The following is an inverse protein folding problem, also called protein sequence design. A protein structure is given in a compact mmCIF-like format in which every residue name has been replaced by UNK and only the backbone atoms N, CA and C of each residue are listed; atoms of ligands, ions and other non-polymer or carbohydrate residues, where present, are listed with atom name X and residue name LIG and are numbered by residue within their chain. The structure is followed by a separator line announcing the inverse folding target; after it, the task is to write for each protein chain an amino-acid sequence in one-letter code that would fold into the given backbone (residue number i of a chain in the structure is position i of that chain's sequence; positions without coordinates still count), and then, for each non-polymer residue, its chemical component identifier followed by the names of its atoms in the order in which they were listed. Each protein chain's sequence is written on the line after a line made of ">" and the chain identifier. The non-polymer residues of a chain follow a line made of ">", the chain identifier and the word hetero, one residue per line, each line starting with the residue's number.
data_IF_014368670769
#
_entry.id   IF_014368670769
#
_cell.length_a   1.000
_cell.length_b   1.000
_cell.length_c   1.000
_cell.angle_alpha   90.00
_cell.angle_beta   90.00
_cell.angle_gamma   90.00
#
_symmetry.space_group_name_H-M   'P 1'
#
loop_
_entity.id
_entity.type
_entity.pdbx_description
1 polymer ?
#
# COMPACT_ATOMS: atom_id res chain seq x y z
N UNK A 1 -19.99 -35.09 -7.71
CA UNK A 1 -19.65 -33.45 -7.88
C UNK A 1 -18.90 -33.14 -9.14
N UNK A 2 -19.39 -32.25 -9.45
CA UNK A 2 -18.18 -31.44 -10.76
C UNK A 2 -17.43 -30.78 -10.17
N UNK A 3 -16.27 -30.22 -10.69
CA UNK A 3 -15.25 -30.01 -9.77
C UNK A 3 -15.34 -28.01 -8.89
N UNK A 4 -14.89 -28.06 -8.00
CA UNK A 4 -15.06 -26.54 -7.78
C UNK A 4 -13.90 -25.61 -8.73
N UNK A 5 -14.58 -25.00 -9.35
CA UNK A 5 -14.37 -23.56 -10.35
C UNK A 5 -13.08 -23.63 -10.09
N UNK A 6 -12.19 -23.69 -10.85
CA UNK A 6 -10.84 -23.11 -10.98
C UNK A 6 -11.12 -21.75 -11.57
N UNK A 7 -10.95 -20.86 -10.61
CA UNK A 7 -12.14 -20.03 -11.05
C UNK A 7 -10.97 -18.93 -11.73
N UNK A 8 -11.80 -18.21 -12.95
CA UNK A 8 -11.32 -17.43 -14.22
C UNK A 8 -10.59 -16.67 -14.47
N UNK A 9 -9.03 -16.67 -14.88
CA UNK A 9 -8.20 -16.07 -14.43
C UNK A 9 -8.57 -14.54 -15.67
N UNK A 10 -9.40 -14.36 -15.95
CA UNK A 10 -10.08 -13.09 -16.83
C UNK A 10 -10.56 -12.69 -15.81
N UNK A 11 -10.45 -11.30 -16.23
CA UNK A 11 -11.48 -10.04 -15.63
C UNK A 11 -12.53 -10.17 -15.24
N UNK A 12 -13.33 -10.08 -14.28
CA UNK A 12 -14.71 -9.78 -13.95
C UNK A 12 -15.47 -8.65 -14.34
N UNK A 13 -15.87 -9.35 -15.69
CA UNK A 13 -16.52 -8.56 -16.43
C UNK A 13 -17.78 -7.46 -16.39
N UNK A 14 -18.62 -8.52 -15.48
CA UNK A 14 -19.92 -8.47 -15.04
C UNK A 14 -19.59 -7.46 -13.45
N UNK A 15 -18.77 -7.68 -12.71
CA UNK A 15 -18.33 -6.27 -11.73
C UNK A 15 -18.02 -5.77 -12.25
N UNK A 16 -17.19 -5.34 -13.59
CA UNK A 16 -16.88 -4.02 -14.14
C UNK A 16 -17.93 -3.33 -14.83
N UNK A 17 -18.98 -3.63 -15.60
CA UNK A 17 -20.27 -3.30 -15.60
C UNK A 17 -20.97 -2.71 -14.93
N UNK A 18 -21.23 -3.54 -14.01
CA UNK A 18 -22.38 -2.90 -12.51
C UNK A 18 -21.37 -1.71 -11.76
N UNK A 19 -20.26 -2.09 -11.86
CA UNK A 19 -19.78 -0.58 -11.06
C UNK A 19 -19.49 0.20 -11.94
N UNK A 20 -19.16 -0.09 -13.21
CA UNK A 20 -19.66 1.21 -13.92
C UNK A 20 -20.81 2.21 -14.10
N UNK A 21 -21.80 1.00 -14.20
CA UNK A 21 -23.04 1.30 -14.40
C UNK A 21 -23.77 2.63 -12.87
N UNK A 22 -23.08 1.77 -11.99
CA UNK A 22 -23.56 2.32 -10.38
C UNK A 22 -22.92 3.77 -10.65
N UNK A 23 -22.11 3.83 -10.96
CA UNK A 23 -21.03 5.19 -10.73
C UNK A 23 -21.71 5.94 -11.99
N UNK A 24 -22.72 6.00 -12.81
CA UNK A 24 -22.81 6.87 -13.96
C UNK A 24 -24.21 7.37 -12.96
N UNK A 25 -25.08 6.26 -12.97
CA UNK A 25 -26.56 6.13 -12.50
C UNK A 25 -26.72 6.85 -10.92
N UNK A 26 -25.31 6.53 -10.07
CA UNK A 26 -25.41 7.49 -8.79
C UNK A 26 -24.92 8.53 -8.90
N UNK A 27 -24.24 8.97 -9.87
CA UNK A 27 -23.71 10.14 -9.90
C UNK A 27 -22.44 11.02 -8.63
N UNK A 28 -21.90 10.05 -7.84
CA UNK A 28 -21.78 9.92 -6.20
C UNK A 28 -19.80 10.70 -6.82
N UNK A 29 -19.94 12.13 -6.15
CA UNK A 29 -18.24 12.16 -5.82
C UNK A 29 -17.34 10.98 -5.64
N UNK A 30 -16.00 11.23 -6.33
CA UNK A 30 -15.26 9.83 -6.16
C UNK A 30 -15.42 9.64 -4.83
N UNK A 31 -15.30 10.39 -3.55
CA UNK A 31 -14.89 9.80 -1.93
C UNK A 31 -16.25 8.94 -1.29
N UNK A 32 -17.34 9.75 -2.05
CA UNK A 32 -18.79 9.05 -1.70
C UNK A 32 -18.55 7.53 -2.53
N UNK A 33 -18.38 7.85 -3.75
CA UNK A 33 -18.60 6.15 -4.40
C UNK A 33 -17.28 5.21 -3.67
N UNK A 34 -16.18 5.66 -3.47
CA UNK A 34 -15.33 4.63 -2.74
C UNK A 34 -15.75 4.22 -1.11
N UNK A 35 -16.32 4.89 -0.73
CA UNK A 35 -16.84 4.55 1.00
C UNK A 35 -17.61 3.99 0.82
N UNK A 36 -19.15 3.74 -0.55
CA UNK A 36 -19.59 3.12 -1.13
C UNK A 36 -18.98 1.30 -1.32
N UNK A 37 -17.95 1.54 -2.33
CA UNK A 37 -17.04 0.77 -2.79
C UNK A 37 -16.58 -0.72 -1.63
N UNK A 38 -15.99 0.71 -0.43
CA UNK A 38 -14.99 0.20 0.78
C UNK A 38 -16.03 -0.18 2.05
N UNK A 39 -17.15 -0.34 1.79
CA UNK A 39 -18.50 -0.84 2.96
C UNK A 39 -18.33 -0.04 3.95
N UNK A 40 -18.12 1.56 4.09
CA UNK A 40 -17.75 2.92 5.16
C UNK A 40 -19.55 3.14 5.04
N UNK A 41 -19.81 2.78 6.77
CA UNK A 41 -20.86 3.20 7.07
C UNK A 41 -20.60 3.98 7.89
N UNK A 42 -21.97 4.73 8.74
CA UNK A 42 -21.68 5.43 9.74
C UNK A 42 -21.56 4.59 11.64
N UNK A 43 -21.79 3.38 11.20
CA UNK A 43 -21.04 2.39 12.45
C UNK A 43 -19.72 1.96 12.26
N UNK A 44 -19.20 1.87 10.78
CA UNK A 44 -17.40 1.55 10.95
C UNK A 44 -17.02 2.63 9.19
N UNK A 45 -16.53 3.77 9.62
CA UNK A 45 -16.12 4.27 8.83
C UNK A 45 -14.87 4.05 8.44
N UNK A 46 -13.66 3.17 8.86
CA UNK A 46 -12.85 3.10 8.41
C UNK A 46 -13.17 2.65 7.34
N UNK A 47 -11.50 2.95 6.26
CA UNK A 47 -11.64 2.37 4.83
C UNK A 47 -11.43 1.09 5.09
N UNK A 48 -10.15 0.46 5.25
CA UNK A 48 -10.11 -0.51 5.97
C UNK A 48 -10.43 -1.24 6.90
N UNK A 49 -11.02 -1.92 7.07
CA UNK A 49 -11.88 -3.42 7.97
C UNK A 49 -11.32 -3.85 8.94
N UNK A 50 -9.59 -4.55 7.98
CA UNK A 50 -8.77 -5.11 8.73
C UNK A 50 -8.17 -4.63 9.60
N UNK A 51 -8.19 -3.22 9.86
CA UNK A 51 -7.18 -2.17 10.74
C UNK A 51 -7.69 -1.78 11.72
N UNK A 52 -6.88 -1.97 12.72
CA UNK A 52 -7.70 -1.52 13.56
C UNK A 52 -6.95 -0.51 15.22
N UNK A 53 -7.47 0.48 15.61
CA UNK A 53 -6.83 1.61 16.83
C UNK A 53 -5.69 0.79 17.85
N UNK A 54 -4.79 1.57 18.08
CA UNK A 54 -3.91 0.47 19.26
C UNK A 54 -3.97 1.58 20.13
N UNK A 55 -4.44 1.50 21.41
CA UNK A 55 -4.15 2.48 22.81
C UNK A 55 -2.32 2.45 22.67
N UNK A 56 -2.28 3.66 23.92
CA UNK A 56 -0.69 3.70 23.75
C UNK A 56 -0.10 3.18 24.91
N UNK A 57 0.94 2.50 24.82
CA UNK A 57 1.54 1.71 26.27
C UNK A 57 2.00 2.95 27.39
N UNK A 58 1.65 2.32 28.50
CA UNK A 58 1.60 3.19 29.80
C UNK A 58 3.78 4.13 29.29
N UNK A 59 3.91 3.40 28.88
CA UNK A 59 6.23 3.60 28.82
C UNK A 59 6.28 3.13 27.64
N UNK A 60 5.59 3.87 26.92
CA UNK A 60 5.94 3.91 25.13
C UNK A 60 6.98 4.56 24.77
N UNK A 61 8.18 4.30 24.34
CA UNK A 61 9.32 5.59 24.16
C UNK A 61 9.06 6.39 22.55
N UNK A 62 8.21 5.45 22.11
CA UNK A 62 7.47 5.71 20.34
C UNK A 62 6.08 6.05 20.48
N UNK A 63 5.30 6.80 21.80
CA UNK A 63 4.02 6.92 22.49
C UNK A 63 3.48 8.18 20.90
N UNK A 64 4.75 9.12 20.33
CA UNK A 64 3.56 10.02 19.46
C UNK A 64 3.24 9.06 17.99
N UNK A 65 3.64 8.15 17.81
CA UNK A 65 3.62 7.37 16.62
C UNK A 65 1.84 6.56 16.76
N UNK A 66 1.45 6.52 17.95
CA UNK A 66 0.24 5.68 17.99
C UNK A 66 -0.88 6.33 17.37
N UNK A 67 -0.97 8.12 17.78
CA UNK A 67 -2.28 8.66 17.13
C UNK A 67 -1.96 8.87 15.35
N UNK A 68 -0.72 8.93 15.23
CA UNK A 68 -0.76 8.60 13.88
C UNK A 68 -1.07 7.46 12.88
N UNK A 69 -0.59 6.64 13.73
CA UNK A 69 -1.72 5.27 13.22
C UNK A 69 -2.87 5.17 13.48
N UNK A 70 -3.68 5.60 14.90
CA UNK A 70 -4.49 5.13 14.52
C UNK A 70 -5.43 6.25 13.45
N UNK A 71 -5.10 7.71 12.81
CA UNK A 71 -5.40 8.66 12.26
C UNK A 71 -5.47 7.54 10.87
N UNK A 72 -4.17 6.64 10.18
CA UNK A 72 -4.62 5.93 8.78
C UNK A 72 -5.85 4.59 9.23
N UNK A 73 -5.55 4.37 10.34
CA UNK A 73 -7.02 3.11 10.75
C UNK A 73 -8.00 3.82 10.35
N UNK A 74 -8.44 5.07 11.12
CA UNK A 74 -10.14 5.86 10.65
C UNK A 74 -10.13 6.45 9.28
N UNK A 75 -9.10 6.92 8.82
CA UNK A 75 -8.69 7.35 7.35
C UNK A 75 -8.23 7.40 6.18
N UNK A 76 -7.79 6.25 6.53
CA UNK A 76 -7.03 6.18 5.80
C UNK A 76 -5.15 7.54 5.38
N UNK A 77 -4.52 6.34 4.91
CA UNK A 77 -3.56 7.34 4.34
C UNK A 77 -4.01 8.75 3.66
N UNK A 78 -3.87 9.56 4.02
CA UNK A 78 -4.28 11.42 3.17
C UNK A 78 -2.87 11.72 2.33
N UNK A 79 -2.63 11.51 0.93
CA UNK A 79 -1.76 12.25 0.85
C UNK A 79 -1.49 13.73 1.05
N UNK A 80 -0.89 14.43 1.20
CA UNK A 80 -1.46 16.03 0.50
C UNK A 80 -0.49 16.33 -0.77
N UNK A 81 -1.04 17.17 -1.15
CA UNK A 81 -1.12 17.90 -2.96
C UNK A 81 -0.23 18.94 -2.60
N UNK A 82 0.85 18.89 -3.93
CA UNK A 82 1.15 20.49 -4.19
C UNK A 82 0.68 21.41 -4.39
N UNK A 83 0.30 22.81 -4.07
CA UNK A 83 -0.41 23.63 -4.71
C UNK A 83 -0.27 23.74 -6.41
N UNK A 84 0.91 23.21 -6.92
CA UNK A 84 1.04 23.33 -7.90
C UNK A 84 0.53 22.02 -8.41
N UNK A 85 -0.30 21.07 -8.50
CA UNK A 85 -0.54 20.14 -8.68
C UNK A 85 -2.14 20.41 -9.44
N UNK A 86 -2.69 20.18 -10.91
CA UNK A 86 -3.72 20.61 -11.64
C UNK A 86 -5.01 20.17 -10.93
N UNK A 87 -6.17 20.63 -10.77
CA UNK A 87 -7.29 19.83 -10.88
C UNK A 87 -8.06 19.04 -11.68
N UNK A 88 -7.44 18.70 -12.94
CA UNK A 88 -7.52 17.45 -13.95
C UNK A 88 -6.29 17.38 -14.75
N UNK A 89 -6.19 16.33 -14.86
CA UNK A 89 -5.22 15.86 -16.22
C UNK A 89 -5.47 16.28 -17.79
N UNK A 90 -5.08 17.02 -18.37
CA UNK A 90 -5.10 17.61 -19.86
C UNK A 90 -4.51 16.65 -20.80
N UNK A 91 -3.26 16.19 -20.67
CA UNK A 91 -2.43 15.03 -21.41
C UNK A 91 -2.67 14.04 -20.25
N UNK A 92 -2.52 12.71 -20.76
CA UNK A 92 -2.64 11.63 -20.27
C UNK A 92 -1.46 10.83 -20.76
N UNK A 93 -0.29 10.39 -20.30
CA UNK A 93 0.80 9.58 -20.85
C UNK A 93 0.44 8.09 -21.04
N UNK A 94 1.09 8.00 -22.28
CA UNK A 94 1.32 6.74 -22.65
C UNK A 94 1.67 5.57 -21.26
N UNK A 95 1.06 4.38 -21.71
CA UNK A 95 2.13 3.01 -20.71
C UNK A 95 3.85 2.71 -21.70
N UNK A 96 4.72 2.41 -20.50
CA UNK A 96 5.91 1.80 -21.21
C UNK A 96 5.32 0.49 -22.32
N UNK A 97 6.18 0.51 -23.15
CA UNK A 97 6.17 -0.26 -24.36
C UNK A 97 6.62 -1.87 -23.70
N UNK A 98 6.82 -1.80 -22.74
CA UNK A 98 7.21 -3.07 -22.04
C UNK A 98 5.86 -4.00 -21.64
N UNK A 99 4.71 -3.54 -21.73
CA UNK A 99 3.23 -3.94 -21.63
C UNK A 99 3.45 -5.07 -22.38
N UNK A 100 4.16 -4.59 -23.85
CA UNK A 100 2.97 -4.76 -25.51
C UNK A 100 3.20 -6.39 -25.47
N UNK A 101 4.65 -7.35 -24.75
CA UNK A 101 3.91 -8.76 -24.91
C UNK A 101 3.70 -9.54 -23.57
N UNK A 102 3.02 -8.25 -23.15
CA UNK A 102 2.90 -9.46 -21.62
C UNK A 102 1.39 -9.22 -20.89
N UNK A 103 0.41 -9.59 -22.09
CA UNK A 103 -1.03 -9.00 -22.04
C UNK A 103 -2.01 -9.60 -21.30
N UNK A 104 -2.01 -11.26 -21.47
CA UNK A 104 -1.83 -12.53 -20.16
C UNK A 104 -2.03 -12.52 -18.64
N UNK A 105 -0.45 -11.79 -18.67
CA UNK A 105 0.13 -11.67 -17.38
C UNK A 105 -0.24 -10.20 -16.97
N UNK A 106 -0.59 -9.43 -17.67
CA UNK A 106 -1.27 -8.25 -16.85
C UNK A 106 -2.02 -8.46 -16.94
N UNK A 107 -3.66 -9.31 -17.35
CA UNK A 107 -5.07 -9.67 -17.17
C UNK A 107 -5.08 -10.56 -15.51
N UNK A 108 -3.79 -11.32 -15.37
CA UNK A 108 -3.88 -12.07 -14.14
C UNK A 108 -3.40 -11.42 -12.98
N UNK A 109 -2.84 -10.08 -13.33
CA UNK A 109 -2.43 -9.45 -12.72
C UNK A 109 -3.67 -8.60 -11.77
N UNK A 110 -4.47 -8.33 -12.69
CA UNK A 110 -5.48 -7.29 -13.01
C UNK A 110 -6.92 -7.94 -12.08
N UNK A 111 -7.02 -9.47 -12.64
CA UNK A 111 -8.19 -10.37 -11.68
C UNK A 111 -7.53 -10.85 -10.15
N UNK A 112 -6.53 -10.51 -10.01
CA UNK A 112 -6.14 -11.11 -8.59
C UNK A 112 -6.29 -9.96 -7.76
N UNK A 113 -5.84 -8.46 -8.18
CA UNK A 113 -5.69 -7.37 -7.67
C UNK A 113 -7.50 -7.13 -7.78
N UNK A 114 -8.66 -7.24 -8.33
CA UNK A 114 -9.69 -7.14 -8.74
C UNK A 114 -10.47 -7.95 -7.23
N UNK A 115 -10.41 -9.32 -7.27
CA UNK A 115 -10.45 -10.49 -6.64
C UNK A 115 -10.52 -9.91 -5.04
N UNK A 116 -9.00 -9.49 -5.08
CA UNK A 116 -8.86 -9.29 -3.64
C UNK A 116 -9.00 -7.84 -2.68
N UNK A 117 -10.20 -7.40 -3.78
CA UNK A 117 -10.66 -5.86 -3.20
C UNK A 117 -9.49 -4.96 -3.42
N UNK A 118 -7.96 -5.30 -3.95
CA UNK A 118 -6.96 -4.08 -4.38
C UNK A 118 -7.83 -3.36 -5.13
N UNK A 119 -7.68 -3.52 -6.29
CA UNK A 119 -7.91 -3.07 -7.64
C UNK A 119 -9.68 -2.55 -8.05
N UNK A 120 -9.84 -1.61 -8.21
CA UNK A 120 -11.46 -1.57 -8.49
C UNK A 120 -11.53 -1.10 -9.82
N UNK A 121 -11.87 -2.01 -10.80
CA UNK A 121 -11.40 -2.54 -12.12
C UNK A 121 -13.07 -2.02 -12.75
N UNK A 122 -13.08 -1.73 -14.19
CA UNK A 122 -14.32 -0.63 -14.53
C UNK A 122 -13.77 0.12 -15.41
N UNK A 123 -14.89 0.53 -16.58
CA UNK A 123 -14.75 1.28 -17.77
C UNK A 123 -14.34 2.47 -17.98
N UNK A 124 -13.53 2.95 -18.72
CA UNK A 124 -12.94 4.26 -19.14
C UNK A 124 -14.30 5.03 -18.75
N UNK A 125 -15.43 5.18 -19.40
CA UNK A 125 -16.01 6.07 -19.48
C UNK A 125 -16.58 7.22 -18.56
N UNK A 126 -16.14 6.98 -17.54
CA UNK A 126 -16.55 7.37 -15.93
C UNK A 126 -15.42 8.00 -15.66
N UNK A 127 -14.21 7.99 -16.23
CA UNK A 127 -13.31 9.43 -15.61
C UNK A 127 -13.53 10.11 -16.59
N UNK A 128 -14.76 10.52 -16.82
CA UNK A 128 -15.58 11.74 -17.58
C UNK A 128 -16.61 12.65 -15.89
N UNK A 129 -17.03 11.81 -14.74
CA UNK A 129 -17.68 11.90 -14.03
C UNK A 129 -16.59 12.65 -12.99
N UNK A 130 -15.29 12.24 -12.87
CA UNK A 130 -14.19 12.65 -11.80
C UNK A 130 -12.99 12.95 -12.64
N UNK A 131 -13.05 14.25 -12.66
CA UNK A 131 -11.69 14.95 -13.64
C UNK A 131 -10.74 15.08 -12.83
N UNK A 132 -10.52 14.82 -11.37
CA UNK A 132 -9.81 15.16 -10.61
C UNK A 132 -8.92 13.25 -10.47
N UNK A 133 -9.36 12.26 -11.37
CA UNK A 133 -7.96 11.21 -10.89
C UNK A 133 -6.78 11.34 -12.43
N UNK A 134 -5.94 11.26 -11.75
CA UNK A 134 -4.62 11.11 -12.34
C UNK A 134 -4.22 9.81 -12.55
N UNK A 135 -3.11 9.50 -14.11
CA UNK A 135 -3.21 8.68 -14.71
C UNK A 135 -1.54 8.80 -14.90
N UNK A 136 -1.13 7.68 -14.42
CA UNK A 136 0.13 7.04 -14.07
C UNK A 136 0.17 6.24 -15.07
N UNK A 137 1.59 6.23 -16.16
CA UNK A 137 2.04 4.97 -16.67
C UNK A 137 1.98 3.58 -16.01
N UNK A 138 1.71 2.64 -16.98
CA UNK A 138 2.29 1.48 -16.51
C UNK A 138 3.27 0.24 -16.72
N UNK A 139 4.22 -0.31 -16.40
CA UNK A 139 4.96 -1.12 -17.20
C UNK A 139 5.08 -2.13 -16.61
N UNK A 140 5.92 -3.25 -17.56
CA UNK A 140 6.69 -4.62 -16.71
C UNK A 140 7.74 -4.56 -16.23
N UNK A 141 8.44 -5.10 -15.05
CA UNK A 141 9.54 -5.87 -15.01
C UNK A 141 9.78 -7.03 -14.50
N UNK A 142 10.25 -8.13 -15.30
CA UNK A 142 10.64 -9.33 -15.08
C UNK A 142 11.20 -9.53 -14.47
N UNK A 143 10.76 -10.47 -13.74
CA UNK A 143 11.41 -11.59 -11.85
C UNK A 143 11.77 -12.62 -12.57
N UNK A 144 12.95 -13.62 -12.41
CA UNK A 144 13.01 -14.68 -12.53
C UNK A 144 12.21 -15.49 -12.57
N UNK A 145 12.08 -16.45 -13.39
CA UNK A 145 11.17 -18.07 -13.29
C UNK A 145 9.73 -17.26 -13.80
N UNK A 146 9.53 -16.67 -14.94
CA UNK A 146 8.86 -16.39 -15.78
C UNK A 146 8.00 -15.46 -15.25
N UNK A 147 8.58 -15.06 -14.03
CA UNK A 147 7.38 -13.92 -13.12
C UNK A 147 7.42 -12.44 -13.55
N UNK A 148 6.15 -11.72 -13.23
CA UNK A 148 6.41 -10.22 -14.32
C UNK A 148 5.21 -9.56 -13.13
N UNK A 149 5.97 -8.40 -12.59
CA UNK A 149 5.19 -7.19 -12.16
C UNK A 149 4.96 -6.47 -12.90
N UNK A 150 3.50 -5.44 -12.25
CA UNK A 150 3.09 -4.86 -12.83
C UNK A 150 3.45 -3.57 -12.00
N UNK A 151 3.95 -2.70 -12.63
CA UNK A 151 4.94 -1.19 -11.79
C UNK A 151 4.28 -0.09 -12.51
N UNK A 152 3.31 0.68 -11.96
CA UNK A 152 3.38 1.95 -11.97
C UNK A 152 4.41 3.14 -11.94
N UNK A 153 4.86 4.03 -12.94
CA UNK A 153 5.28 4.88 -12.86
C UNK A 153 4.99 6.29 -12.29
N UNK A 154 5.13 6.56 -10.91
CA UNK A 154 4.57 7.79 -10.01
C UNK A 154 5.59 9.19 -10.45
N UNK A 155 6.67 8.26 -11.54
CA UNK A 155 7.61 9.84 -11.67
C UNK A 155 8.20 10.19 -13.03
N UNK A 156 6.57 9.16 -13.45
CA UNK A 156 6.50 10.17 -15.37
C UNK A 156 5.25 10.99 -15.63
N UNK A 157 5.43 11.64 -16.24
CA UNK A 157 6.21 12.52 -16.70
C UNK A 157 6.71 13.17 -15.73
N UNK A 158 8.06 13.17 -15.64
CA UNK A 158 8.65 14.20 -14.98
C UNK A 158 8.15 15.80 -14.71
N UNK A 159 8.14 16.23 -13.66
CA UNK A 159 7.61 17.86 -13.59
C UNK A 159 5.73 17.82 -13.68
N UNK A 160 5.40 16.75 -13.92
CA UNK A 160 4.10 16.39 -14.08
C UNK A 160 3.25 14.65 -13.66
N UNK A 161 4.47 14.30 -12.75
CA UNK A 161 3.66 13.15 -12.01
C UNK A 161 2.85 13.26 -10.94
N UNK A 162 2.78 11.92 -10.66
CA UNK A 162 2.00 11.90 -9.04
C UNK A 162 3.05 12.69 -8.21
N UNK A 163 4.21 11.75 -8.19
CA UNK A 163 4.98 11.83 -7.20
C UNK A 163 5.77 13.40 -7.31
N UNK A 164 5.83 14.44 -8.17
CA UNK A 164 6.03 15.54 -8.48
C UNK A 164 4.95 16.49 -7.68
N UNK A 165 4.03 16.31 -7.85
CA UNK A 165 2.42 16.31 -7.31
C UNK A 165 2.27 16.29 -5.76
N UNK A 166 3.31 15.31 -5.15
CA UNK A 166 3.23 15.19 -3.84
C UNK A 166 3.73 16.20 -2.74
N UNK A 167 3.07 16.33 -2.07
CA UNK A 167 3.79 16.58 -0.53
C UNK A 167 4.05 15.60 0.38
N UNK A 168 5.09 15.78 0.66
CA UNK A 168 5.95 14.21 2.01
C UNK A 168 6.54 15.11 3.21
N UNK A 169 5.95 16.76 3.21
CA UNK A 169 6.15 17.03 4.34
C UNK A 169 5.06 16.27 5.79
N UNK A 170 3.98 15.76 5.62
CA UNK A 170 3.72 14.94 6.07
C UNK A 170 4.02 13.16 6.43
N UNK A 171 4.61 13.18 5.82
CA UNK A 171 5.17 11.35 6.03
C UNK A 171 6.06 11.09 6.90
N UNK A 172 5.62 10.35 7.63
CA UNK A 172 6.61 9.41 9.00
C UNK A 172 7.77 9.74 8.39
N UNK A 173 8.80 9.88 9.44
CA UNK A 173 10.16 10.11 9.30
C UNK A 173 10.61 8.51 9.07
N UNK A 174 11.41 7.80 8.06
CA UNK A 174 11.79 6.95 8.20
C UNK A 174 13.22 6.66 8.89
N UNK A 175 13.67 5.67 9.83
CA UNK A 175 14.81 5.35 10.01
C UNK A 175 15.00 3.81 10.33
N UNK A 176 16.24 3.00 9.58
CA UNK A 176 16.50 1.68 9.64
C UNK A 176 18.13 1.70 10.09
N UNK A 177 18.13 0.89 10.79
CA UNK A 177 19.50 0.34 11.25
C UNK A 177 20.31 -0.15 10.18
N UNK A 178 21.11 -0.21 9.28
CA UNK A 178 21.76 -0.62 8.15
C UNK A 178 22.38 -2.03 8.60
N UNK A 179 21.89 -3.06 7.39
CA UNK A 179 22.18 -4.35 7.42
C UNK A 179 23.86 -5.02 8.42
N UNK A 180 24.66 -4.50 7.63
CA UNK A 180 25.59 -3.83 8.30
C UNK A 180 25.79 -4.39 9.85
N UNK A 181 25.37 -3.14 10.34
CA UNK A 181 25.08 -2.99 11.98
C UNK A 181 23.93 -3.92 12.57
N UNK A 182 22.94 -4.41 12.32
CA UNK A 182 22.53 -5.05 12.15
C UNK A 182 23.42 -6.35 12.29
N UNK A 183 24.29 -7.08 11.75
CA UNK A 183 24.96 -7.78 11.69
C UNK A 183 26.26 -7.80 12.81
N UNK A 184 26.64 -6.67 12.86
CA UNK A 184 27.78 -6.55 13.72
C UNK A 184 27.20 -6.67 15.27
N UNK A 185 26.14 -5.96 15.33
CA UNK A 185 25.42 -5.98 16.95
C UNK A 185 25.15 -7.80 17.31
N UNK A 186 24.77 -8.41 15.82
CA UNK A 186 24.32 -9.97 16.36
C UNK A 186 25.65 -10.92 16.30
N UNK A 187 27.02 -10.60 15.79
CA UNK A 187 28.26 -10.80 16.17
C UNK A 187 29.01 -10.60 17.51
N UNK A 188 28.67 -9.32 17.65
CA UNK A 188 29.29 -8.89 19.14
C UNK A 188 28.41 -9.72 19.92
N UNK A 189 26.85 -9.33 20.20
CA UNK A 189 26.40 -10.45 21.25
C UNK A 189 26.54 -11.80 21.53
N UNK A 190 26.86 -12.95 20.08
CA UNK A 190 27.11 -13.83 19.70
C UNK A 190 28.74 -13.66 20.38
N UNK A 191 29.77 -13.10 20.46
CA UNK A 191 30.69 -13.22 20.89
C UNK A 191 30.79 -12.66 22.33
N UNK A 192 29.81 -12.11 23.42
CA UNK A 192 30.03 -11.90 23.96
C UNK A 192 29.26 -12.75 25.23
N UNK A 193 28.47 -13.72 24.90
CA UNK A 193 27.30 -14.53 25.75
C UNK A 193 27.33 -15.57 24.34
N UNK A 194 28.17 -16.45 24.70
CA UNK A 194 28.44 -17.88 23.55
C UNK A 194 27.43 -17.91 23.68
N UNK A 195 27.10 -19.04 25.16
CA UNK A 195 26.12 -19.94 25.53
C UNK A 195 24.78 -19.42 25.86
N UNK A 196 24.67 -18.15 25.25
CA UNK A 196 23.18 -17.39 25.48
C UNK A 196 22.39 -17.71 24.53
N UNK A 197 20.88 -18.16 24.33
CA UNK A 197 20.16 -18.42 23.19
C UNK A 197 19.74 -16.82 22.44
N UNK A 198 19.98 -16.42 21.18
CA UNK A 198 19.80 -15.57 20.76
C UNK A 198 18.91 -15.06 20.03
N UNK A 199 17.90 -14.66 20.55
CA UNK A 199 16.15 -14.45 20.03
C UNK A 199 16.19 -12.96 19.11
N UNK A 200 15.50 -13.51 17.63
CA UNK A 200 15.39 -12.15 16.67
C UNK A 200 14.06 -12.25 16.37
N UNK A 201 13.34 -10.96 16.83
CA UNK A 201 12.05 -10.98 15.72
C UNK A 201 12.24 -10.70 14.39
N UNK A 202 11.77 -11.81 13.05
CA UNK A 202 11.75 -11.29 12.01
C UNK A 202 10.18 -11.68 11.62
N UNK A 203 9.70 -10.35 10.96
CA UNK A 203 8.74 -10.59 10.75
C UNK A 203 8.59 -9.72 9.14
N UNK A 204 8.06 -10.36 8.20
CA UNK A 204 7.99 -10.03 6.87
C UNK A 204 6.48 -9.46 7.39
N UNK A 205 6.74 -8.01 6.72
CA UNK A 205 5.30 -6.95 6.84
C UNK A 205 4.91 -7.28 5.31
N UNK A 206 4.36 -7.85 4.71
CA UNK A 206 4.17 -8.34 3.52
C UNK A 206 3.58 -6.98 2.50
N UNK A 207 3.58 -6.65 1.62
CA UNK A 207 2.84 -5.50 0.99
C UNK A 207 1.25 -5.30 0.75
N UNK A 208 0.97 -5.71 1.87
CA UNK A 208 -0.66 -5.52 2.06
C UNK A 208 -0.88 -4.43 2.80
N UNK A 209 0.08 -3.54 3.08
CA UNK A 209 0.27 -2.04 2.99
C UNK A 209 -0.33 -1.66 2.10
N UNK A 210 -0.55 -2.36 0.67
CA UNK A 210 -1.61 -1.93 0.06
C UNK A 210 -3.55 -1.90 0.76
N UNK A 211 -3.44 -2.20 1.74
CA UNK A 211 -4.62 -2.07 2.75
C UNK A 211 -4.75 -0.62 3.36
N UNK A 212 -3.55 0.37 2.97
CA UNK A 212 -3.73 1.61 2.98
C UNK A 212 -4.88 1.87 1.98
N UNK A 213 -6.39 2.12 1.86
CA UNK A 213 -7.30 1.60 0.72
C UNK A 213 -7.35 3.32 0.12
N UNK A 214 -6.08 3.92 -0.67
CA UNK A 214 -6.51 5.04 -1.09
C UNK A 214 -7.54 4.92 -2.64
N UNK A 215 -7.51 6.18 -3.60
CA UNK A 215 -8.80 6.01 -4.14
C UNK A 215 -8.31 5.67 -5.83
N UNK A 216 -9.31 5.11 -6.63
CA UNK A 216 -8.95 4.79 -7.72
C UNK A 216 -8.56 3.88 -8.83
N UNK A 217 -9.20 2.80 -9.60
CA UNK A 217 -9.48 3.45 -11.03
C UNK A 217 -8.57 3.16 -11.70
N UNK A 218 -8.59 2.42 -12.88
CA UNK A 218 -10.11 2.16 -13.62
C UNK A 218 -9.25 1.34 -15.18
N UNK A 219 -9.69 0.09 -15.74
CA UNK A 219 -9.12 -0.70 -16.66
C UNK A 219 -9.29 -0.51 -18.27
N UNK A 220 -8.70 -0.43 -19.39
CA UNK A 220 -8.91 -1.01 -20.68
C UNK A 220 -7.42 -1.56 -21.26
N UNK A 221 -8.10 -2.32 -22.29
CA UNK A 221 -6.73 -3.53 -22.71
C UNK A 221 -6.36 -2.98 -23.65
N UNK A 222 -4.75 -1.78 -23.17
CA UNK A 222 -3.87 -1.32 -23.61
C UNK A 222 -2.90 -0.44 -22.24
N UNK A 223 -3.61 0.40 -21.62
CA UNK A 223 -3.03 1.07 -20.38
C UNK A 223 -3.78 0.57 -19.51
N UNK A 224 -3.18 0.22 -18.29
CA UNK A 224 -3.08 -0.27 -16.93
C UNK A 224 -2.88 0.78 -16.04
N UNK A 225 -3.78 1.06 -14.59
CA UNK A 225 -3.35 2.13 -13.62
C UNK A 225 -3.80 1.42 -12.09
N UNK A 226 -2.90 1.66 -11.39
CA UNK A 226 -2.85 1.88 -10.35
C UNK A 226 -2.25 2.75 -9.15
N UNK A 227 -2.95 2.85 -7.73
CA UNK A 227 -2.03 3.68 -6.62
C UNK A 227 -2.02 3.23 -5.49
N UNK A 228 -1.00 3.41 -4.48
CA UNK A 228 0.33 3.91 -4.82
C UNK A 228 1.04 3.38 -4.01
N UNK A 229 2.44 2.86 -4.81
CA UNK A 229 3.61 1.93 -4.05
C UNK A 229 4.32 3.21 -3.02
N UNK A 230 4.73 4.13 -3.11
CA UNK A 230 5.95 5.39 -2.40
C UNK A 230 4.85 5.68 -0.80
N UNK A 231 3.52 5.62 -1.63
CA UNK A 231 2.57 5.73 0.19
C UNK A 231 2.62 4.74 0.97
N UNK A 232 3.31 3.62 0.58
CA UNK A 232 3.40 2.10 1.37
C UNK A 232 4.97 2.19 1.87
N UNK A 233 6.27 2.62 1.82
CA UNK A 233 7.19 2.64 2.75
C UNK A 233 7.17 3.24 3.94
N UNK A 234 6.51 4.48 3.79
CA UNK A 234 6.89 5.05 5.10
C UNK A 234 5.60 4.98 6.07
N UNK A 235 4.74 4.35 5.72
CA UNK A 235 3.41 3.70 6.52
C UNK A 235 3.72 2.23 6.92
N UNK A 236 4.59 1.57 5.99
CA UNK A 236 5.13 0.11 6.60
C UNK A 236 6.02 0.34 7.78
N UNK A 237 6.78 1.62 7.61
CA UNK A 237 7.63 1.60 8.45
C UNK A 237 7.17 2.70 9.87
N UNK A 238 6.32 3.27 10.00
CA UNK A 238 5.49 3.29 10.78
C UNK A 238 4.76 2.01 11.70
N UNK A 239 4.37 1.64 10.76
CA UNK A 239 3.34 -0.04 11.51
C UNK A 239 4.33 -0.39 12.48
N UNK A 240 5.72 -1.14 11.23
CA UNK A 240 7.01 -1.79 12.08
C UNK A 240 7.11 -1.31 13.21
N UNK A 241 7.37 0.71 13.69
CA UNK A 241 7.81 0.89 15.17
C UNK A 241 7.13 0.90 16.23
N UNK A 242 5.79 0.87 15.37
CA UNK A 242 4.59 0.63 16.59
C UNK A 242 4.12 -0.73 17.16
N UNK A 243 4.42 -2.01 15.66
CA UNK A 243 4.73 -3.15 16.43
C UNK A 243 6.21 -3.23 17.42
N UNK A 244 7.16 -2.87 17.23
CA UNK A 244 8.34 -2.81 17.74
C UNK A 244 8.41 -2.35 19.25
N UNK A 245 7.53 -1.41 19.40
CA UNK A 245 7.15 -1.07 20.74
C UNK A 245 6.09 -1.64 21.24
N UNK A 246 5.14 -2.01 20.79
CA UNK A 246 4.01 -3.33 21.22
C UNK A 246 4.85 -4.60 21.66
N UNK A 247 6.07 -4.83 21.36
CA UNK A 247 6.66 -5.93 21.69
C UNK A 247 7.89 -6.04 22.73
N UNK A 248 8.74 -4.49 22.63
CA UNK A 248 9.91 -3.95 23.53
C UNK A 248 9.29 -4.20 25.09
N UNK A 249 8.15 -3.17 24.74
CA UNK A 249 7.53 -3.27 26.33
C UNK A 249 6.72 -4.78 26.64
N UNK A 250 6.35 -5.61 26.26
CA UNK A 250 6.25 -6.92 26.75
C UNK A 250 7.59 -8.19 26.35
N UNK A 251 8.92 -7.42 26.45
CA UNK A 251 9.64 -8.77 26.53
C UNK A 251 9.60 -9.81 27.58
N UNK A 252 10.53 -10.69 27.55
CA UNK A 252 10.45 -11.60 28.80
C UNK A 252 11.19 -10.90 30.16
N UNK A 253 10.59 -11.09 30.97
CA UNK A 253 10.82 -10.58 32.51
C UNK A 253 12.33 -11.39 33.02
N UNK A 254 12.94 -12.39 32.23
CA UNK A 254 13.35 -12.94 33.03
C UNK A 254 15.29 -13.40 31.95
N UNK A 255 15.19 -12.76 30.62
CA UNK A 255 16.28 -12.81 29.90
C UNK A 255 17.21 -11.53 30.34
N UNK A 256 18.64 -12.06 31.51
CA UNK A 256 19.27 -11.35 32.02
C UNK A 256 20.78 -10.71 31.68
N UNK A 257 20.51 -10.66 30.16
CA UNK A 257 22.20 -10.42 29.72
C UNK A 257 21.71 -9.59 28.58
N UNK A 258 21.25 -9.14 27.94
CA UNK A 258 21.21 -7.49 27.28
C UNK A 258 20.06 -7.26 26.67
N UNK A 259 19.64 -6.45 27.25
CA UNK A 259 17.61 -5.64 27.57
C UNK A 259 17.94 -4.40 26.59
N UNK A 260 19.28 -3.77 26.23
CA UNK A 260 19.15 -2.92 25.18
C UNK A 260 18.91 -2.57 24.13
N UNK A 261 17.94 -1.01 23.93
CA UNK A 261 17.37 -1.19 22.57
C UNK A 261 18.38 -1.19 21.96
N UNK A 262 18.57 -1.73 20.76
CA UNK A 262 19.35 -1.72 19.29
C UNK A 262 19.08 -0.15 18.66
N UNK A 263 20.05 0.27 19.25
CA UNK A 263 20.20 2.24 18.53
C UNK A 263 21.47 1.70 17.22
N UNK A 264 21.17 1.96 15.65
CA UNK A 264 21.88 1.96 15.18
C UNK A 264 23.13 3.17 15.14
N UNK A 265 23.60 3.39 14.78
CA UNK A 265 25.01 4.59 14.55
C UNK A 265 24.08 5.57 13.58
#
# INVERSE_FOLDING_TARGET
>A
MPDLDVGSEAIDTNQVGFLSMLAHHSQLSLPNFIRLFRNQSSSDSRPNKALFELPVPPNSKRAHLFPHWNSIVRSGVQPRWRSTKPSSQTTRPPNHNSIASHTASIRRHIRTGQRDGRFLVLHESVLKLWPEVFISPIGIAEKGDNDTRLINDYSYPRGCSVNDFTDDGNFPSISYNPPGDIARRIHKLRTEHPNAEMLLMLGDIPQRFGTCRSTKTRYTCSRSFSMATWLSTCHVALAGAVINDLYESRGPTTSSVDSSNFVGN
#
